data_IF_555294008029
#
_entry.id   IF_555294008029
#
_cell.length_a   1.000
_cell.length_b   1.000
_cell.length_c   1.000
_cell.angle_alpha   90.00
_cell.angle_beta   90.00
_cell.angle_gamma   90.00
#
_symmetry.space_group_name_H-M   'P 1'
#
loop_
_entity.id
_entity.type
_entity.pdbx_description
1 polymer ?
#
# COMPACT_ATOMS: atom_id res chain seq x y z
N UNK A 1 4.07 16.29 -9.38
CA UNK A 1 4.66 17.40 -8.94
C UNK A 1 6.28 17.20 -9.42
N UNK A 2 7.51 16.30 -9.59
CA UNK A 2 8.45 16.29 -9.66
C UNK A 2 8.39 16.95 -11.01
N UNK A 3 7.10 17.01 -12.21
CA UNK A 3 7.21 17.58 -13.69
C UNK A 3 7.05 18.73 -13.82
N UNK A 4 6.17 19.27 -12.57
CA UNK A 4 5.72 20.36 -12.49
C UNK A 4 7.08 21.44 -12.34
N UNK A 5 7.96 21.08 -11.45
CA UNK A 5 9.27 21.70 -10.77
C UNK A 5 10.46 21.49 -12.06
N UNK A 6 10.18 20.13 -12.45
CA UNK A 6 11.58 20.10 -13.42
C UNK A 6 10.96 20.89 -15.06
N UNK A 7 9.97 20.93 -15.47
CA UNK A 7 9.87 21.47 -16.90
C UNK A 7 9.24 23.30 -16.10
N UNK A 8 9.25 23.69 -15.36
CA UNK A 8 8.96 24.96 -14.56
C UNK A 8 7.68 25.05 -15.15
N UNK A 9 6.63 24.27 -15.04
CA UNK A 9 5.06 24.84 -14.89
C UNK A 9 4.66 25.44 -14.80
N UNK A 10 3.72 26.25 -14.13
CA UNK A 10 2.60 27.11 -13.45
C UNK A 10 2.40 25.84 -11.92
N UNK A 11 3.43 26.80 -10.95
CA UNK A 11 3.54 26.38 -9.58
C UNK A 11 1.28 25.86 -9.05
N UNK A 12 0.37 26.70 -9.72
CA UNK A 12 -0.40 26.71 -9.86
C UNK A 12 -1.42 24.85 -9.87
N UNK A 13 -0.88 24.28 -10.73
CA UNK A 13 -0.64 22.97 -10.84
C UNK A 13 -0.46 22.28 -9.55
N UNK A 14 0.27 22.51 -8.30
CA UNK A 14 0.35 21.68 -7.48
C UNK A 14 -0.63 21.73 -6.43
N UNK A 15 -1.96 23.28 -6.33
CA UNK A 15 -2.80 22.85 -5.27
C UNK A 15 -3.72 21.77 -5.97
N UNK A 16 -4.54 21.68 -7.02
CA UNK A 16 -5.39 20.76 -7.42
C UNK A 16 -4.58 19.01 -7.13
N UNK A 17 -3.34 19.21 -7.77
CA UNK A 17 -2.54 17.72 -7.67
C UNK A 17 -2.39 17.04 -5.85
N UNK A 18 -2.03 18.24 -4.63
CA UNK A 18 -2.01 18.08 -3.66
C UNK A 18 -3.40 17.92 -2.97
N UNK A 19 -4.47 18.42 -3.26
CA UNK A 19 -6.16 18.85 -2.93
C UNK A 19 -7.00 18.08 -3.27
N UNK A 20 -6.51 16.70 -4.28
CA UNK A 20 -6.83 15.26 -4.61
C UNK A 20 -5.91 14.44 -3.69
N UNK A 21 -4.79 14.62 -3.64
CA UNK A 21 -3.47 13.28 -3.48
C UNK A 21 -3.83 13.08 -1.81
N UNK A 22 -3.81 14.35 -1.20
CA UNK A 22 -3.97 13.98 0.41
C UNK A 22 -5.65 13.59 0.81
N UNK A 23 -6.54 13.27 -0.32
CA UNK A 23 -7.59 12.56 -0.14
C UNK A 23 -7.98 11.11 -0.61
N UNK A 24 -6.82 11.17 -1.65
CA UNK A 24 -6.69 9.39 -2.16
C UNK A 24 -5.49 8.73 -1.52
N UNK A 25 -4.65 8.99 -1.36
CA UNK A 25 -2.95 8.36 -0.68
C UNK A 25 -2.65 9.11 0.49
N UNK A 26 -2.28 8.49 1.27
CA UNK A 26 -1.41 8.90 2.35
C UNK A 26 -0.12 9.39 2.66
N UNK A 27 0.33 8.66 0.91
CA UNK A 27 1.81 9.50 0.98
C UNK A 27 2.33 10.96 0.43
N UNK A 28 0.96 12.08 0.77
CA UNK A 28 0.87 13.47 0.02
C UNK A 28 1.93 13.92 1.00
N UNK A 29 2.51 13.32 2.47
CA UNK A 29 3.92 14.12 2.96
C UNK A 29 4.73 13.48 2.90
N UNK A 30 5.38 12.29 1.96
CA UNK A 30 6.39 12.38 1.31
C UNK A 30 6.93 12.99 0.15
N UNK A 31 5.26 13.43 -0.22
CA UNK A 31 5.44 14.56 -1.49
C UNK A 31 5.92 15.42 -1.24
N UNK A 32 5.46 16.34 -0.38
CA UNK A 32 6.08 17.88 0.47
C UNK A 32 7.19 17.63 1.15
N UNK A 33 7.81 16.37 1.37
CA UNK A 33 9.25 16.48 2.05
C UNK A 33 9.70 15.92 0.69
N UNK A 34 9.63 15.46 -0.54
CA UNK A 34 10.61 15.15 -1.60
C UNK A 34 10.73 16.69 -2.52
N UNK A 35 9.55 17.82 -2.38
CA UNK A 35 9.60 18.79 -2.89
C UNK A 35 10.02 19.92 -1.84
N UNK A 36 10.19 19.64 -0.98
CA UNK A 36 10.78 20.75 0.20
C UNK A 36 12.58 20.65 0.12
N UNK A 37 12.82 19.63 -0.15
CA UNK A 37 14.26 19.16 -0.08
C UNK A 37 14.66 19.30 -1.69
N UNK A 38 13.98 19.43 -2.81
CA UNK A 38 14.10 19.59 -3.95
C UNK A 38 14.14 21.31 -4.25
N UNK A 39 13.48 21.80 -3.66
CA UNK A 39 13.48 23.24 -3.24
C UNK A 39 15.32 23.63 -2.62
N UNK A 40 15.17 23.09 -1.21
CA UNK A 40 16.55 23.46 -0.69
C UNK A 40 17.84 23.59 -1.76
N UNK A 41 17.98 21.65 -2.57
CA UNK A 41 18.84 21.54 -3.11
C UNK A 41 19.36 22.05 -4.29
N UNK A 42 18.51 22.71 -5.16
CA UNK A 42 17.97 23.69 -5.74
C UNK A 42 19.05 25.26 -5.59
N UNK A 43 18.65 25.44 -4.44
CA UNK A 43 19.02 26.55 -3.86
C UNK A 43 20.37 26.95 -3.51
N UNK A 44 21.00 25.40 -2.50
CA UNK A 44 22.26 25.46 -2.66
C UNK A 44 23.51 25.37 -3.85
N UNK A 45 22.46 24.78 -4.93
CA UNK A 45 23.46 24.53 -6.14
C UNK A 45 23.44 25.53 -6.71
N UNK A 46 22.44 26.29 -6.98
CA UNK A 46 22.04 27.76 -7.88
C UNK A 46 22.52 28.76 -7.01
N UNK A 47 22.85 28.76 -5.65
CA UNK A 47 23.19 30.01 -5.12
C UNK A 47 22.14 31.11 -4.48
N UNK A 48 20.86 31.18 -5.61
CA UNK A 48 19.95 31.72 -5.56
C UNK A 48 18.90 31.20 -5.01
N UNK A 49 18.20 32.43 -4.10
CA UNK A 49 16.55 32.31 -3.77
C UNK A 49 15.68 32.32 -5.02
N UNK A 50 14.83 31.75 -5.56
CA UNK A 50 13.94 32.50 -6.43
C UNK A 50 12.62 32.47 -6.15
N UNK A 51 11.93 33.25 -6.21
CA UNK A 51 10.14 33.88 -5.88
C UNK A 51 9.19 32.39 -6.32
N UNK A 52 9.64 31.95 -7.37
CA UNK A 52 8.76 30.97 -7.83
C UNK A 52 8.68 29.45 -6.61
N UNK A 53 9.93 29.89 -6.09
CA UNK A 53 10.32 28.52 -5.11
C UNK A 53 9.30 28.53 -4.04
N UNK A 54 9.24 29.94 -3.68
CA UNK A 54 7.74 30.02 -2.54
C UNK A 54 6.62 30.07 -3.18
N UNK A 55 6.71 30.31 -4.17
CA UNK A 55 5.03 29.86 -4.90
C UNK A 55 4.46 28.13 -5.19
N UNK A 56 5.98 27.77 -5.76
CA UNK A 56 5.94 26.19 -5.61
C UNK A 56 5.61 25.08 -3.56
N UNK A 57 6.03 26.02 -3.15
CA UNK A 57 5.95 25.32 -1.44
C UNK A 57 4.37 25.68 -1.02
N UNK A 58 4.29 27.21 -1.18
CA UNK A 58 3.00 28.08 -1.11
C UNK A 58 2.11 27.21 -1.87
N UNK A 59 1.53 27.11 -3.10
CA UNK A 59 0.95 26.38 -3.33
C UNK A 59 0.65 24.30 -3.78
N UNK A 60 1.60 24.06 -2.97
CA UNK A 60 1.35 22.72 -2.53
C UNK A 60 0.93 22.86 -1.18
N UNK A 61 1.31 23.71 -0.22
CA UNK A 61 0.79 23.64 0.90
C UNK A 61 -0.52 23.84 1.19
N UNK A 62 -0.88 24.84 0.52
CA UNK A 62 -2.56 25.33 0.10
C UNK A 62 -3.29 24.29 -0.03
N UNK A 63 -2.71 23.44 -1.72
CA UNK A 63 -3.81 22.34 -2.10
C UNK A 63 -3.59 21.26 -0.50
N UNK A 64 -2.56 20.83 0.15
CA UNK A 64 -2.84 19.87 1.26
C UNK A 64 -3.69 20.55 2.32
N UNK A 65 -4.08 21.98 2.66
CA UNK A 65 -4.91 22.64 3.73
C UNK A 65 -6.48 22.63 3.03
N UNK A 66 -6.72 22.97 1.64
CA UNK A 66 -7.72 22.86 0.66
C UNK A 66 -8.34 21.53 1.15
N UNK A 67 -7.39 21.01 0.64
CA UNK A 67 -8.12 18.76 0.35
C UNK A 67 -8.35 18.61 1.41
N UNK A 68 -7.48 18.83 2.78
CA UNK A 68 -7.87 18.51 4.16
C UNK A 68 -9.24 19.11 4.71
N UNK A 69 -9.60 20.42 3.85
CA UNK A 69 -11.02 21.07 4.19
C UNK A 69 -12.25 20.14 3.66
N UNK A 70 -11.57 19.72 2.37
CA UNK A 70 -12.53 18.83 1.78
C UNK A 70 -13.17 17.82 1.99
N UNK A 71 -11.90 16.83 2.97
CA UNK A 71 -12.38 15.67 3.73
C UNK A 71 -13.45 15.78 4.32
N UNK A 72 -14.78 14.44 4.38
CA UNK A 72 -15.51 15.03 5.58
C UNK A 72 -15.11 14.94 7.04
N UNK A 73 -14.24 14.20 7.44
CA UNK A 73 -13.71 14.53 8.97
C UNK A 73 -12.70 15.65 8.68
N UNK A 74 -12.96 17.26 8.50
CA UNK A 74 -12.04 18.52 8.20
C UNK A 74 -10.55 17.94 8.73
N UNK A 75 -9.76 17.90 8.01
CA UNK A 75 -8.41 18.02 8.64
C UNK A 75 -7.99 16.45 9.54
N UNK A 76 -9.00 15.79 9.49
CA UNK A 76 -8.43 14.26 10.42
C UNK A 76 -7.14 13.55 9.64
N UNK A 77 -7.05 13.70 7.75
CA UNK A 77 -6.13 13.06 7.43
C UNK A 77 -4.88 14.28 7.22
N UNK A 78 -4.90 15.21 7.55
CA UNK A 78 -3.34 16.10 8.00
C UNK A 78 -2.58 15.90 9.27
N UNK A 79 -3.72 15.30 10.52
CA UNK A 79 -3.42 14.84 12.07
C UNK A 79 -2.85 13.23 11.67
N UNK A 80 -3.05 12.56 10.74
CA UNK A 80 -2.84 11.30 10.56
C UNK A 80 -1.58 10.78 11.12
N UNK A 81 -0.72 11.71 10.30
CA UNK A 81 0.57 11.05 10.28
C UNK A 81 0.95 11.79 11.91
N UNK A 82 0.55 12.46 12.55
CA UNK A 82 1.03 12.77 14.03
C UNK A 82 0.51 11.67 14.83
N UNK A 83 -0.50 11.28 14.89
CA UNK A 83 -1.27 9.81 15.09
C UNK A 83 -0.21 8.73 15.05
N UNK A 84 -0.28 8.55 14.04
CA UNK A 84 0.40 7.49 13.72
C UNK A 84 2.17 7.27 14.06
N UNK A 85 2.82 8.59 14.06
CA UNK A 85 3.80 8.53 14.36
C UNK A 85 4.12 8.75 16.19
N UNK A 86 3.33 9.29 16.62
CA UNK A 86 3.01 9.26 17.79
C UNK A 86 2.58 8.26 19.08
N UNK A 87 1.47 8.13 18.48
CA UNK A 87 1.27 6.46 19.23
C UNK A 87 1.63 5.22 18.95
N UNK A 88 2.50 4.64 19.84
CA UNK A 88 2.50 3.34 19.72
C UNK A 88 2.20 2.24 19.37
N UNK A 89 0.99 2.10 19.43
CA UNK A 89 0.14 1.04 18.81
C UNK A 89 0.07 1.22 17.06
N UNK A 90 -0.36 2.34 16.94
CA UNK A 90 -0.52 3.04 15.69
C UNK A 90 0.63 2.76 14.64
N UNK A 91 1.81 3.02 15.33
CA UNK A 91 2.89 2.80 14.78
C UNK A 91 3.50 1.30 14.78
N UNK A 92 3.07 0.43 15.47
CA UNK A 92 3.25 -1.17 15.52
C UNK A 92 2.01 -1.79 14.68
N UNK A 93 1.01 -1.16 14.38
CA UNK A 93 -0.01 -1.35 13.43
C UNK A 93 0.48 -1.12 11.59
N UNK A 94 1.20 0.48 12.21
CA UNK A 94 1.94 0.49 10.65
C UNK A 94 3.21 -0.58 10.03
N UNK A 95 3.58 -1.26 10.73
CA UNK A 95 4.58 -1.61 10.93
C UNK A 95 4.75 -3.35 10.32
N UNK A 96 3.04 -3.83 10.26
CA UNK A 96 2.38 -5.10 10.77
C UNK A 96 2.12 -5.41 9.07
N UNK A 97 2.17 -4.51 8.67
CA UNK A 97 1.98 -4.03 6.81
C UNK A 97 3.19 -4.75 6.11
N UNK A 98 3.28 -5.24 5.71
CA UNK A 98 4.64 -6.05 4.66
C UNK A 98 4.84 -5.03 3.98
N UNK A 99 4.27 -4.25 3.15
CA UNK A 99 4.37 -3.14 2.65
C UNK A 99 5.26 -1.73 2.32
N UNK A 100 5.05 -1.71 4.08
CA UNK A 100 5.66 -0.51 4.82
C UNK A 100 7.04 -1.27 5.26
N UNK A 101 7.59 -2.59 5.32
CA UNK A 101 8.60 -3.27 5.39
C UNK A 101 10.15 -2.74 4.65
N UNK A 102 11.17 -3.06 5.64
CA UNK A 102 12.00 -2.86 4.19
C UNK A 102 12.32 -3.31 3.62
N UNK A 103 12.49 -3.22 1.97
CA UNK A 103 12.88 -4.01 0.98
C UNK A 103 14.42 -4.84 0.75
N UNK A 104 13.85 -5.99 0.71
CA UNK A 104 15.51 -7.49 0.72
C UNK A 104 15.79 -7.13 -0.77
N UNK A 105 17.11 -7.57 -0.89
CA UNK A 105 17.86 -7.74 -2.01
C UNK A 105 17.29 -8.80 -3.34
N UNK A 106 16.52 -9.55 -2.95
CA UNK A 106 15.50 -10.61 -3.15
C UNK A 106 14.61 -9.89 -4.52
N UNK A 107 14.05 -7.99 -4.20
CA UNK A 107 13.19 -7.92 -4.66
C UNK A 107 13.78 -6.99 -6.32
N UNK A 108 13.17 -6.76 -7.48
CA UNK A 108 13.85 -7.00 -8.44
C UNK A 108 14.23 -5.37 -8.79
N UNK A 109 12.64 -4.79 -8.38
CA UNK A 109 12.95 -3.75 -8.73
C UNK A 109 13.90 -2.86 -7.88
N UNK A 110 14.25 -3.14 -6.51
CA UNK A 110 15.39 -2.66 -5.77
C UNK A 110 16.62 -2.12 -6.58
N UNK A 111 16.79 -3.35 -7.54
CA UNK A 111 18.31 -3.37 -8.42
C UNK A 111 17.57 -2.38 -9.65
N UNK A 112 16.57 -2.02 -10.27
CA UNK A 112 16.47 -0.71 -10.99
C UNK A 112 15.99 0.09 -10.37
N UNK A 113 15.89 0.35 -9.34
CA UNK A 113 15.91 1.92 -8.55
C UNK A 113 17.17 2.33 -8.82
N UNK A 114 18.14 1.16 -8.17
CA UNK A 114 19.92 1.40 -7.83
C UNK A 114 20.52 1.67 -9.12
N UNK A 115 20.05 0.86 -9.97
CA UNK A 115 20.88 1.31 -11.33
C UNK A 115 19.99 2.85 -12.41
N UNK A 116 19.14 3.04 -11.94
CA UNK A 116 18.49 4.56 -11.84
C UNK A 116 19.22 5.34 -11.26
N UNK A 117 19.30 5.33 -10.00
CA UNK A 117 20.14 6.21 -8.82
C UNK A 117 21.43 6.07 -9.41
N UNK A 118 21.98 5.06 -10.10
CA UNK A 118 24.05 5.30 -10.34
C UNK A 118 23.94 6.65 -11.49
N UNK A 119 22.96 6.36 -12.55
CA UNK A 119 22.90 7.36 -13.55
C UNK A 119 22.40 8.77 -12.74
N UNK A 120 21.66 8.61 -12.62
CA UNK A 120 21.28 10.06 -11.72
C UNK A 120 22.38 10.50 -10.86
N UNK A 121 22.91 10.39 -9.71
CA UNK A 121 24.37 10.24 -9.43
C UNK A 121 25.10 10.98 -10.36
N UNK A 122 25.72 10.12 -11.50
CA UNK A 122 26.48 10.53 -12.41
C UNK A 122 26.27 11.65 -13.18
N UNK A 123 24.87 12.11 -13.64
CA UNK A 123 24.61 13.06 -14.08
C UNK A 123 24.38 14.05 -13.74
N UNK A 124 24.43 14.21 -11.62
CA UNK A 124 24.22 15.41 -11.08
C UNK A 124 26.12 15.49 -10.56
N UNK A 125 26.99 14.65 -10.40
CA UNK A 125 28.17 15.25 -10.38
C UNK A 125 28.85 16.07 -11.94
N UNK A 126 28.50 14.98 -12.91
CA UNK A 126 28.62 15.96 -14.44
C UNK A 126 28.28 17.23 -14.51
N UNK A 127 27.24 17.47 -13.92
CA UNK A 127 26.60 18.63 -13.87
C UNK A 127 26.89 19.54 -12.48
N UNK A 128 28.01 19.14 -11.85
CA UNK A 128 28.76 20.04 -10.86
C UNK A 128 26.99 20.11 -9.53
N UNK A 129 26.20 19.43 -9.88
CA UNK A 129 25.01 19.62 -8.91
C UNK A 129 25.02 19.00 -7.75
N UNK A 130 25.48 18.91 -6.58
CA UNK A 130 26.50 18.40 -5.27
C UNK A 130 25.42 18.02 -4.41
N UNK A 131 24.61 19.27 -4.34
CA UNK A 131 23.43 19.35 -3.72
C UNK A 131 22.20 18.47 -3.99
N UNK A 132 21.81 18.32 -5.09
CA UNK A 132 21.11 17.08 -5.89
C UNK A 132 21.72 15.72 -5.80
N UNK A 133 22.98 15.36 -6.12
CA UNK A 133 23.81 14.03 -5.51
C UNK A 133 23.14 13.70 -3.93
N UNK A 134 23.41 14.56 -3.15
CA UNK A 134 22.86 14.06 -1.53
C UNK A 134 21.66 14.00 -1.88
N UNK A 135 20.88 14.65 -2.59
CA UNK A 135 19.34 14.74 -2.73
C UNK A 135 19.11 13.03 -3.02
N UNK A 136 19.51 12.72 -4.25
CA UNK A 136 19.41 11.71 -4.83
C UNK A 136 19.87 10.59 -3.68
N UNK A 137 20.91 10.29 -3.04
CA UNK A 137 21.10 9.77 -2.01
C UNK A 137 20.01 9.72 -0.70
N UNK A 138 19.31 10.27 -0.52
CA UNK A 138 18.03 10.55 0.16
C UNK A 138 16.82 9.75 -0.26
N UNK A 139 16.84 10.10 -1.38
CA UNK A 139 15.80 9.33 -2.24
C UNK A 139 15.74 8.06 -2.35
N UNK A 140 17.22 7.27 -2.13
CA UNK A 140 17.56 6.06 -2.37
C UNK A 140 17.27 5.39 -1.10
N UNK A 141 17.83 6.34 -0.27
CA UNK A 141 17.65 5.70 1.82
C UNK A 141 15.81 5.60 1.51
N UNK A 142 15.23 6.12 1.10
CA UNK A 142 13.68 6.45 1.77
C UNK A 142 13.08 5.24 0.64
N UNK A 143 13.33 4.73 -0.48
CA UNK A 143 13.55 3.74 -1.57
C UNK A 143 13.83 2.34 -0.64
N UNK A 144 15.20 2.33 0.18
CA UNK A 144 15.36 1.41 1.00
C UNK A 144 14.08 1.12 2.26
N UNK A 145 13.93 2.46 3.01
CA UNK A 145 12.81 2.26 4.16
C UNK A 145 11.96 1.69 3.89
N UNK A 146 11.00 1.56 2.54
CA UNK A 146 9.66 0.40 2.53
C UNK A 146 10.16 0.29 1.47
N UNK A 147 9.27 -1.12 1.02
CA UNK A 147 8.96 -1.68 -0.14
C UNK A 147 7.91 -0.74 -1.54
N UNK A 148 7.02 0.00 -0.70
CA UNK A 148 5.94 0.97 -1.52
C UNK A 148 7.00 2.30 -2.14
N UNK A 149 8.32 2.55 -1.72
CA UNK A 149 8.35 3.62 -1.54
C UNK A 149 9.39 3.24 -2.81
N UNK A 150 9.92 2.50 -3.45
CA UNK A 150 10.85 1.96 -4.39
C UNK A 150 10.69 2.48 -5.85
N UNK A 151 9.19 2.27 -6.18
CA UNK A 151 8.80 2.70 -7.45
C UNK A 151 8.70 4.39 -7.57
N UNK A 152 8.35 4.86 -6.25
CA UNK A 152 8.22 5.84 -5.54
C UNK A 152 9.74 6.50 -5.80
N UNK A 153 10.65 6.36 -5.58
CA UNK A 153 11.52 6.95 -5.36
C UNK A 153 12.65 6.58 -7.03
N UNK A 154 12.45 5.58 -7.81
CA UNK A 154 12.69 4.79 -9.03
C UNK A 154 12.50 5.96 -9.62
N UNK A 155 10.89 6.39 -9.75
CA UNK A 155 10.08 7.59 -10.78
C UNK A 155 10.64 8.64 -10.59
N UNK A 156 10.60 9.09 -9.14
CA UNK A 156 11.81 10.67 -8.81
C UNK A 156 13.12 10.84 -9.13
N UNK A 157 13.54 9.24 -9.32
CA UNK A 157 15.13 9.40 -9.89
C UNK A 157 14.90 9.51 -11.63
N UNK A 158 14.03 9.43 -12.51
CA UNK A 158 13.92 9.09 -13.87
C UNK A 158 14.44 10.78 -14.33
N UNK A 159 14.44 12.06 -13.92
CA UNK A 159 14.59 13.21 -14.47
C UNK A 159 16.13 14.01 -14.62
N UNK A 160 16.52 13.02 -13.38
CA UNK A 160 18.15 12.87 -13.35
C UNK A 160 19.11 11.95 -14.01
N UNK A 161 18.88 11.01 -14.01
CA UNK A 161 19.23 9.98 -14.92
C UNK A 161 19.14 10.43 -16.01
N UNK A 162 18.01 10.73 -16.42
CA UNK A 162 18.08 11.13 -17.75
C UNK A 162 18.95 12.18 -17.85
N UNK A 163 20.00 13.10 -17.34
CA UNK A 163 20.68 13.92 -17.13
C UNK A 163 22.07 13.46 -17.36
N UNK A 164 22.30 12.46 -16.57
CA UNK A 164 23.14 11.32 -16.84
C UNK A 164 23.06 10.92 -18.14
N UNK A 165 22.49 10.40 -18.73
CA UNK A 165 22.21 9.57 -20.12
C UNK A 165 22.42 10.97 -21.05
N UNK A 166 22.38 12.32 -21.00
CA UNK A 166 22.58 13.34 -22.16
C UNK A 166 24.25 13.28 -22.78
N UNK A 167 23.67 13.04 -24.28
CA UNK A 167 25.35 12.76 -24.78
C UNK A 167 25.66 11.15 -25.11
N UNK A 168 25.32 10.37 -24.34
CA UNK A 168 24.88 8.49 -25.06
C UNK A 168 23.90 8.54 -25.85
N UNK A 169 23.94 9.13 -26.57
CA UNK A 169 23.43 8.71 -27.97
C UNK A 169 22.00 9.36 -28.05
N UNK A 170 21.54 8.93 -28.90
CA UNK A 170 19.87 9.77 -29.20
C UNK A 170 18.82 8.61 -29.60
N UNK A 171 18.00 8.06 -28.79
CA UNK A 171 17.29 7.23 -29.05
C UNK A 171 16.09 7.93 -29.73
N UNK A 172 16.41 7.12 -31.36
CA UNK A 172 15.15 7.77 -32.09
C UNK A 172 13.70 7.75 -31.85
N UNK A 173 12.83 8.69 -31.78
CA UNK A 173 11.31 7.67 -32.11
C UNK A 173 11.12 6.94 -33.44
N UNK A 174 10.29 6.36 -33.61
CA UNK A 174 10.26 4.97 -34.80
C UNK A 174 9.09 5.85 -35.25
N UNK A 175 9.86 5.91 -36.44
CA UNK A 175 8.99 7.25 -37.49
C UNK A 175 8.01 5.93 -38.69
N UNK A 176 7.46 6.16 -39.55
CA UNK A 176 6.88 5.56 -40.91
C UNK A 176 5.91 4.34 -40.29
N UNK A 177 6.93 2.82 -40.97
CA UNK A 177 5.83 1.94 -40.99
C UNK A 177 6.76 1.08 -39.33
N UNK A 178 7.66 1.09 -38.94
CA UNK A 178 8.00 0.85 -37.39
C UNK A 178 7.32 1.80 -36.48
N UNK A 179 6.86 2.95 -36.71
CA UNK A 179 5.72 3.75 -35.93
C UNK A 179 4.98 2.89 -36.03
N UNK A 180 4.19 2.54 -36.83
CA UNK A 180 2.50 1.82 -37.19
C UNK A 180 2.94 0.61 -36.64
N UNK A 181 3.73 -0.44 -36.97
CA UNK A 181 4.16 -1.49 -36.32
C UNK A 181 4.18 -1.83 -34.93
N UNK A 182 4.63 -0.48 -34.36
CA UNK A 182 4.76 -0.03 -32.47
C UNK A 182 3.34 -0.53 -32.16
N UNK A 183 3.23 0.97 -32.87
CA UNK A 183 1.54 1.68 -32.18
C UNK A 183 0.65 0.55 -32.25
N UNK A 184 0.58 -0.27 -33.52
CA UNK A 184 -0.47 -1.33 -34.04
C UNK A 184 0.27 -2.65 -32.67
N UNK A 185 1.19 -3.29 -32.83
CA UNK A 185 1.58 -4.11 -31.85
C UNK A 185 1.06 -3.56 -29.90
N UNK A 186 1.67 -2.43 -29.49
CA UNK A 186 0.70 -1.88 -28.37
C UNK A 186 -0.96 -1.59 -28.01
N UNK A 187 -1.22 -1.45 -29.16
CA UNK A 187 -3.00 -1.12 -29.82
C UNK A 187 -3.36 -2.59 -29.45
N UNK A 188 -2.95 -3.76 -30.29
CA UNK A 188 -3.05 -5.05 -30.12
C UNK A 188 -2.89 -5.83 -28.66
N UNK A 189 -1.95 -5.39 -28.00
CA UNK A 189 -1.55 -5.57 -26.40
C UNK A 189 -2.88 -5.06 -25.80
N UNK A 190 -3.21 -3.69 -26.06
CA UNK A 190 -4.57 -3.13 -24.75
C UNK A 190 -5.70 -3.60 -25.76
N UNK A 191 -5.65 -4.05 -26.55
CA UNK A 191 -7.07 -5.43 -26.83
C UNK A 191 -6.87 -6.42 -26.43
N UNK A 192 -6.04 -6.94 -26.27
CA UNK A 192 -6.23 -8.63 -25.91
C UNK A 192 -6.34 -8.63 -24.12
N UNK A 193 -5.49 -7.05 -23.56
CA UNK A 193 -5.91 -7.27 -22.11
C UNK A 193 -6.96 -6.68 -21.90
N UNK A 194 -7.85 -6.08 -22.65
CA UNK A 194 -9.17 -5.66 -22.42
C UNK A 194 -10.19 -6.70 -22.87
N UNK A 195 -10.06 -7.19 -23.59
CA UNK A 195 -10.35 -8.66 -24.01
C UNK A 195 -10.86 -9.94 -22.75
N UNK A 196 -9.40 -9.66 -22.71
CA UNK A 196 -9.26 -10.84 -21.29
C UNK A 196 -9.88 -10.18 -19.65
N UNK A 197 -10.32 -9.06 -19.65
CA UNK A 197 -10.67 -8.04 -19.13
C UNK A 197 -12.55 -7.77 -18.57
N UNK A 198 -12.68 -8.34 -20.04
CA UNK A 198 -13.74 -8.26 -20.32
C UNK A 198 -14.60 -10.48 -20.39
N UNK A 199 -13.70 -10.77 -20.41
CA UNK A 199 -13.96 -12.08 -20.94
C UNK A 199 -13.58 -13.44 -19.92
N UNK A 200 -12.78 -12.35 -18.69
CA UNK A 200 -12.19 -13.47 -17.81
C UNK A 200 -13.39 -13.60 -16.24
N UNK A 201 -13.78 -14.31 -15.57
CA UNK A 201 -14.04 -14.32 -14.37
C UNK A 201 -14.64 -12.70 -13.30
N UNK A 202 -15.03 -12.37 -13.52
CA UNK A 202 -15.05 -11.24 -12.80
C UNK A 202 -15.09 -10.96 -11.55
N UNK A 203 -15.25 -12.29 -10.84
CA UNK A 203 -14.38 -12.73 -9.32
C UNK A 203 -13.45 -14.13 -9.43
N UNK A 204 -12.40 -13.95 -8.51
CA UNK A 204 -11.64 -15.29 -8.57
C UNK A 204 -11.52 -14.76 -7.04
N UNK A 205 -12.03 -16.32 -6.44
CA UNK A 205 -12.54 -16.95 -5.32
C UNK A 205 -11.78 -17.74 -4.58
N UNK A 206 -10.72 -18.18 -5.43
CA UNK A 206 -10.16 -18.98 -5.06
C UNK A 206 -9.10 -18.83 -3.81
N UNK A 207 -8.76 -17.88 -3.09
CA UNK A 207 -7.98 -17.58 -2.22
C UNK A 207 -8.96 -17.05 -1.17
N UNK A 208 -10.53 -17.38 -1.14
CA UNK A 208 -11.13 -17.07 -0.12
C UNK A 208 -11.67 -18.54 0.57
N UNK A 209 -12.20 -18.34 1.50
CA UNK A 209 -12.96 -19.69 1.96
C UNK A 209 -14.16 -20.19 2.16
N UNK A 210 -14.43 -20.06 0.77
CA UNK A 210 -15.98 -20.23 0.34
C UNK A 210 -16.65 -21.99 0.70
N UNK A 211 -15.86 -22.90 0.71
CA UNK A 211 -16.52 -24.00 1.16
C UNK A 211 -16.57 -23.70 2.47
N UNK A 212 -16.27 -23.21 3.40
CA UNK A 212 -16.06 -23.16 4.61
C UNK A 212 -17.33 -22.27 5.51
N UNK A 213 -17.30 -21.58 4.60
CA UNK A 213 -18.62 -20.28 4.75
C UNK A 213 -19.72 -21.07 4.49
N UNK A 214 -19.96 -21.44 3.29
CA UNK A 214 -20.89 -22.03 2.69
C UNK A 214 -21.26 -23.38 3.31
N UNK A 215 -20.53 -23.88 3.98
CA UNK A 215 -20.71 -25.12 5.57
C UNK A 215 -21.45 -24.51 6.66
N UNK A 216 -20.67 -23.15 7.07
CA UNK A 216 -21.37 -22.45 8.24
C UNK A 216 -22.61 -21.66 7.91
N UNK A 217 -23.06 -21.45 6.96
CA UNK A 217 -24.27 -21.25 6.31
C UNK A 217 -25.30 -21.64 5.97
N UNK A 218 -25.06 -22.91 5.74
CA UNK A 218 -26.15 -24.36 5.91
C UNK A 218 -26.42 -24.87 7.70
N UNK A 219 -25.89 -24.22 8.08
CA UNK A 219 -25.87 -24.51 9.81
C UNK A 219 -26.27 -23.21 10.30
N UNK A 220 -26.43 -22.29 9.86
CA UNK A 220 -26.79 -20.61 10.10
C UNK A 220 -26.01 -20.24 11.27
N UNK A 221 -24.73 -20.33 10.99
CA UNK A 221 -23.51 -20.11 12.04
C UNK A 221 -22.57 -18.86 11.16
N UNK A 222 -22.85 -18.00 10.48
CA UNK A 222 -22.82 -17.20 9.96
C UNK A 222 -23.55 -15.96 8.97
N UNK A 223 -23.67 -15.28 8.58
CA UNK A 223 -24.66 -13.93 8.27
C UNK A 223 -25.99 -13.74 9.05
N UNK A 224 -25.52 -14.26 10.23
CA UNK A 224 -26.59 -13.50 11.58
C UNK A 224 -25.81 -13.06 13.22
N UNK A 225 -26.34 -13.20 13.98
CA UNK A 225 -25.51 -12.74 14.98
C UNK A 225 -24.22 -13.47 15.47
N UNK A 226 -24.18 -14.04 15.50
CA UNK A 226 -23.01 -14.67 15.39
C UNK A 226 -21.73 -14.15 14.71
N UNK A 227 -20.03 -14.20 15.84
CA UNK A 227 -19.42 -13.33 15.21
C UNK A 227 -18.43 -14.09 14.58
N UNK A 228 -17.69 -13.99 13.92
CA UNK A 228 -16.77 -14.93 12.99
C UNK A 228 -15.49 -14.44 12.70
N UNK A 229 -14.47 -14.89 13.28
CA UNK A 229 -13.40 -14.09 13.68
C UNK A 229 -12.47 -15.35 12.13
N UNK A 230 -11.70 -14.14 11.48
CA UNK A 230 -11.20 -15.11 9.91
C UNK A 230 -9.40 -14.06 9.92
N UNK A 231 -9.26 -14.79 8.81
CA UNK A 231 -7.94 -13.74 8.42
C UNK A 231 -8.95 -12.65 7.93
N UNK A 232 -7.77 -11.07 7.55
CA UNK A 232 -8.10 -10.10 7.35
C UNK A 232 -8.79 -10.22 5.95
N UNK A 233 -8.36 -10.42 5.02
CA UNK A 233 -8.59 -10.98 3.42
C UNK A 233 -10.12 -11.38 3.30
N UNK A 234 -10.15 -12.48 4.73
CA UNK A 234 -11.39 -13.27 4.37
C UNK A 234 -12.54 -12.71 5.07
N UNK A 235 -12.65 -11.84 6.09
CA UNK A 235 -13.34 -10.84 6.62
C UNK A 235 -13.89 -9.89 5.48
N UNK A 236 -13.22 -9.22 4.20
CA UNK A 236 -13.87 -8.59 3.51
C UNK A 236 -14.77 -9.64 2.48
N UNK A 237 -14.61 -11.13 2.59
CA UNK A 237 -15.22 -11.48 1.95
C UNK A 237 -16.37 -11.86 2.33
N UNK A 238 -16.74 -11.71 3.68
CA UNK A 238 -17.59 -12.32 4.43
C UNK A 238 -18.66 -10.91 4.39
N UNK A 239 -18.10 -9.79 4.38
CA UNK A 239 -18.47 -8.10 4.46
C UNK A 239 -19.31 -8.25 2.67
N UNK A 240 -18.47 -8.47 1.66
CA UNK A 240 -19.44 -8.74 0.48
C UNK A 240 -20.56 -9.63 0.23
N UNK A 241 -20.50 -10.82 1.00
CA UNK A 241 -21.39 -11.81 0.90
C UNK A 241 -23.12 -11.35 1.82
N UNK A 242 -22.37 -10.38 2.67
CA UNK A 242 -23.14 -10.51 3.98
C UNK A 242 -23.64 -9.04 4.44
N UNK A 243 -23.03 -8.37 3.75
CA UNK A 243 -23.24 -6.93 4.13
C UNK A 243 -22.86 -6.44 5.89
N UNK A 244 -23.74 -5.68 6.29
CA UNK A 244 -23.23 -5.42 7.63
C UNK A 244 -23.89 -6.87 8.81
N UNK A 245 -24.47 -7.64 8.02
CA UNK A 245 -24.22 -8.97 8.62
C UNK A 245 -23.26 -10.26 9.11
N UNK A 246 -22.17 -9.71 8.16
CA UNK A 246 -21.21 -10.23 8.33
C UNK A 246 -20.43 -10.87 9.81
N UNK A 247 -20.26 -9.53 10.29
CA UNK A 247 -19.91 -9.64 11.88
C UNK A 247 -18.63 -10.40 12.06
N UNK A 248 -18.04 -9.80 11.11
CA UNK A 248 -16.61 -10.25 10.92
C UNK A 248 -15.63 -9.62 11.98
N UNK A 249 -14.91 -10.51 12.47
CA UNK A 249 -14.04 -9.49 13.84
C UNK A 249 -12.98 -8.01 12.73
N UNK A 250 -12.16 -9.01 11.98
CA UNK A 250 -11.26 -8.39 11.27
C UNK A 250 -11.50 -8.27 9.33
N UNK A 251 -10.91 -7.24 8.81
CA UNK A 251 -11.36 -6.70 7.48
C UNK A 251 -9.89 -6.56 7.08
N UNK A 252 -9.90 -6.00 5.74
CA UNK A 252 -7.98 -5.18 5.32
C UNK A 252 -8.24 -3.87 6.00
N UNK A 253 -9.15 -3.68 6.45
CA UNK A 253 -8.86 -2.15 7.36
C UNK A 253 -9.42 -2.00 8.95
N UNK A 254 -8.44 -2.62 9.77
CA UNK A 254 -8.90 -2.70 10.59
C UNK A 254 -8.18 -1.37 11.17
N UNK A 255 -8.83 -1.27 12.32
CA UNK A 255 -8.17 -0.30 13.21
C UNK A 255 -7.04 -0.51 14.10
N UNK A 256 -5.90 0.68 14.82
CA UNK A 256 -4.81 -0.24 14.83
C UNK A 256 -4.43 -1.52 15.90
N UNK A 257 -5.50 -0.99 16.76
CA UNK A 257 -5.49 -2.28 17.87
C UNK A 257 -5.91 -3.34 17.52
N UNK A 258 -6.68 -3.59 16.73
CA UNK A 258 -7.40 -4.96 16.14
C UNK A 258 -6.28 -5.33 15.08
N UNK A 259 -5.25 -4.59 14.33
CA UNK A 259 -4.52 -5.11 13.56
C UNK A 259 -3.67 -5.48 14.31
N UNK A 260 -3.02 -5.23 15.47
CA UNK A 260 -1.73 -5.67 16.02
C UNK A 260 -1.88 -6.84 17.18
N UNK A 261 -3.67 -6.83 17.53
CA UNK A 261 -3.78 -8.27 18.24
C UNK A 261 -3.89 -9.46 16.82
N UNK A 262 -4.20 -9.21 15.99
CA UNK A 262 -4.81 -10.18 15.01
C UNK A 262 -3.10 -10.60 14.30
N UNK A 263 -2.54 -9.86 14.10
CA UNK A 263 -0.52 -9.89 14.19
C UNK A 263 -0.40 -11.05 15.12
N UNK A 264 -0.67 -10.66 16.25
CA UNK A 264 -0.05 -12.11 17.70
C UNK A 264 -0.91 -13.30 17.05
N UNK A 265 -2.32 -12.89 17.03
CA UNK A 265 -2.74 -14.32 16.49
C UNK A 265 -1.79 -14.73 15.40
N UNK A 266 -1.87 -14.14 13.97
CA UNK A 266 -1.62 -15.09 13.18
C UNK A 266 0.23 -15.45 13.05
N UNK A 267 0.75 -14.99 13.78
CA UNK A 267 2.33 -15.04 14.63
C UNK A 267 2.57 -16.23 15.69
N UNK A 268 1.72 -15.91 16.76
CA UNK A 268 1.58 -16.83 17.75
C UNK A 268 2.27 -15.83 18.85
N UNK A 269 2.29 -14.74 18.70
CA UNK A 269 3.51 -13.65 19.12
C UNK A 269 2.92 -13.87 20.82
N UNK A 270 3.53 -13.30 21.95
CA UNK A 270 3.61 -12.77 23.15
C UNK A 270 2.10 -12.04 23.48
N UNK A 271 0.88 -12.98 24.26
CA UNK A 271 -0.43 -12.74 24.57
C UNK A 271 -1.38 -12.70 23.21
N UNK A 272 -0.94 -14.11 22.59
CA UNK A 272 -1.75 -14.19 21.43
C UNK A 272 -3.23 -14.81 22.05
N UNK A 273 -2.93 -15.42 23.15
CA UNK A 273 -4.66 -16.25 23.81
C UNK A 273 -5.53 -14.50 23.88
N UNK A 274 -5.12 -14.05 24.58
CA UNK A 274 -5.41 -12.09 25.04
C UNK A 274 -6.05 -11.88 23.77
N UNK A 275 -5.48 -11.75 22.76
CA UNK A 275 -6.11 -11.37 21.29
C UNK A 275 -7.13 -11.87 20.75
N UNK A 276 -6.88 -13.60 21.16
CA UNK A 276 -8.40 -14.26 20.49
C UNK A 276 -9.37 -14.08 21.45
N UNK A 277 -9.36 -14.38 22.61
CA UNK A 277 -10.21 -13.63 23.45
C UNK A 277 -10.71 -12.40 23.58
N UNK A 278 -9.88 -11.42 23.11
CA UNK A 278 -10.67 -10.32 22.98
C UNK A 278 -11.32 -10.04 21.40
N UNK A 279 -11.03 -11.01 20.55
CA UNK A 279 -11.83 -11.07 19.13
C UNK A 279 -13.39 -11.53 19.20
N UNK A 280 -13.41 -12.40 20.56
CA UNK A 280 -15.00 -12.67 20.75
C UNK A 280 -15.74 -13.22 20.08
N UNK A 281 -14.78 -14.28 18.88
CA UNK A 281 -15.30 -14.60 17.78
C UNK A 281 -16.16 -15.63 18.74
N UNK A 282 -17.73 -16.55 17.62
CA UNK A 282 -18.27 -17.78 18.24
C UNK A 282 -17.55 -18.72 17.10
N UNK A 283 -17.02 -18.23 15.70
CA UNK A 283 -16.64 -19.39 15.24
C UNK A 283 -15.75 -18.99 14.38
N UNK A 284 -14.34 -19.66 14.37
CA UNK A 284 -12.93 -18.98 13.30
C UNK A 284 -12.93 -19.73 12.39
N UNK A 285 -12.41 -19.34 11.46
CA UNK A 285 -11.88 -19.80 10.21
C UNK A 285 -10.36 -19.43 9.91
N UNK A 286 -9.53 -20.14 9.95
CA UNK A 286 -8.27 -20.47 10.01
C UNK A 286 -7.73 -21.25 8.99
N UNK A 287 -6.35 -20.63 8.34
CA UNK A 287 -5.88 -22.01 7.46
C UNK A 287 -5.17 -22.39 8.37
N UNK A 288 -5.46 -24.21 7.75
CA UNK A 288 -5.12 -24.97 8.24
C UNK A 288 -3.55 -25.02 8.59
N UNK A 289 -2.57 -24.77 7.48
CA UNK A 289 -1.28 -24.89 7.75
C UNK A 289 -0.87 -23.65 9.04
N UNK A 290 -1.74 -22.82 9.44
CA UNK A 290 -1.38 -22.27 10.13
C UNK A 290 -0.80 -22.55 11.92
N UNK A 291 0.01 -21.92 12.47
CA UNK A 291 0.16 -22.04 13.93
C UNK A 291 -1.15 -22.30 14.89
N UNK A 292 -1.75 -21.61 14.66
CA UNK A 292 -2.72 -21.17 15.53
C UNK A 292 -3.77 -22.33 15.37
N UNK A 293 -4.11 -22.80 14.79
CA UNK A 293 -4.90 -24.12 14.27
C UNK A 293 -4.28 -25.26 14.82
N UNK A 294 -3.31 -24.98 15.01
CA UNK A 294 -2.55 -26.11 15.89
C UNK A 294 -2.92 -26.03 17.20
N UNK A 295 -2.69 -25.13 17.86
CA UNK A 295 -2.72 -24.52 19.39
C UNK A 295 -4.88 -24.77 19.37
N UNK A 296 -5.48 -24.54 18.46
CA UNK A 296 -6.81 -24.79 18.62
C UNK A 296 -7.43 -25.82 19.06
N UNK A 297 -6.86 -27.01 18.35
CA UNK A 297 -7.10 -28.27 18.40
C UNK A 297 -6.87 -28.76 19.36
N UNK A 298 -6.03 -28.72 20.19
CA UNK A 298 -6.01 -28.92 21.65
C UNK A 298 -6.49 -28.03 22.40
N UNK A 299 -6.95 -26.76 22.33
CA UNK A 299 -8.08 -26.18 23.19
C UNK A 299 -9.87 -26.54 23.47
N UNK A 300 -9.85 -27.23 24.82
CA UNK A 300 -11.24 -27.86 24.84
C UNK A 300 -12.19 -26.94 24.51
N UNK A 301 -12.45 -25.07 24.73
CA UNK A 301 -12.77 -24.74 24.23
C UNK A 301 -13.28 -24.08 23.04
N UNK A 302 -12.57 -25.17 21.55
CA UNK A 302 -12.71 -25.13 20.52
C UNK A 302 -12.66 -26.18 19.93
N UNK A 303 -14.08 -26.55 19.25
CA UNK A 303 -14.75 -27.68 18.71
C UNK A 303 -14.28 -27.84 16.98
N UNK A 304 -13.54 -28.71 16.55
CA UNK A 304 -13.31 -28.82 14.71
C UNK A 304 -14.24 -29.19 14.36
N UNK A 305 -15.14 -27.94 13.38
CA UNK A 305 -16.33 -28.66 12.66
C UNK A 305 -15.91 -29.07 11.36
N UNK A 306 -14.80 -28.65 10.62
CA UNK A 306 -14.92 -28.89 9.11
C UNK A 306 -13.38 -28.57 8.57
N UNK A 307 -13.17 -29.25 7.65
CA UNK A 307 -11.61 -28.63 7.14
C UNK A 307 -12.16 -28.60 5.26
N UNK A 308 -12.56 -27.00 4.94
CA UNK A 308 -12.78 -27.01 3.49
C UNK A 308 -11.45 -26.25 2.74
N UNK A 309 -11.03 -27.50 1.82
CA UNK A 309 -10.16 -26.68 1.39
C UNK A 309 -8.45 -26.36 2.33
N UNK A 310 -7.98 -25.43 2.11
CA UNK A 310 -6.56 -24.76 2.81
C UNK A 310 -7.20 -24.32 4.39
N UNK A 311 -8.76 -24.24 4.77
CA UNK A 311 -9.28 -23.83 5.94
C UNK A 311 -9.91 -24.64 6.84
N UNK A 312 -9.80 -24.32 8.32
CA UNK A 312 -10.28 -25.07 9.18
C UNK A 312 -11.22 -23.90 9.67
N UNK A 313 -12.50 -24.83 10.22
CA UNK A 313 -13.52 -23.85 10.88
C UNK A 313 -13.30 -24.73 12.44
N UNK A 314 -13.72 -23.60 13.31
CA UNK A 314 -13.67 -23.68 14.42
C UNK A 314 -14.92 -23.27 15.20
N UNK A 315 -15.62 -24.08 15.91
CA UNK A 315 -16.81 -23.29 16.81
C UNK A 315 -16.84 -22.92 18.25
N UNK A 316 -16.94 -22.52 19.04
CA UNK A 316 -16.77 -22.10 20.23
C UNK A 316 -17.82 -23.97 20.76
N UNK A 317 -16.60 -24.50 21.85
CA UNK A 317 -18.01 -26.09 22.47
C UNK A 317 -19.47 -25.73 22.47
N UNK A 318 -19.39 -24.67 22.92
CA UNK A 318 -21.19 -23.75 23.06
C UNK A 318 -22.08 -24.15 22.01
N UNK A 319 -21.22 -24.20 21.11
CA UNK A 319 -21.84 -24.26 19.56
C UNK A 319 -21.66 -26.28 19.01
N UNK A 320 -21.17 -27.19 19.87
CA UNK A 320 -20.86 -28.05 19.34
C UNK A 320 -22.63 -28.71 18.32
N UNK A 321 -23.33 -28.56 19.24
CA UNK A 321 -24.45 -29.29 18.46
C UNK A 321 -25.12 -29.02 17.30
N UNK A 322 -24.54 -27.41 16.59
CA UNK A 322 -24.84 -27.01 14.94
C UNK A 322 -23.52 -27.01 14.48
N UNK A 323 -22.16 -27.52 15.29
CA UNK A 323 -20.84 -27.52 14.66
C UNK A 323 -20.53 -29.00 14.23
N UNK A 324 -21.18 -30.09 14.35
CA UNK A 324 -20.99 -31.40 13.87
C UNK A 324 -21.72 -32.00 12.53
#
# INVERSE_FOLDING_TARGET
>A
MVLVWKEGRSPWWLLPIFAVWVNVHGSWLYGLIVLGMFLVATTIDSRKLMPKQFALAGTAVLGVVIGGALYPDRFALLLLPAKQFGDPIEREALQSYQEWGRVGFDEPMLWMMLAIAILAIFGCIRQRRYAMTVMVGLLVILGFSGLRLVPIAAVALLPFAAIGLRGIGTVGLPTGRMAKAVGGFGLLLCLVAGARCVIGPSYQLDAFPVGAVDWLEARDLVGNDTRVTTHDFAGNYLEWRYGDQANTWVDDRPGAATMVAYVNMLRLSEGWQKSLAGSKGDVLIWRTSDKLTGELKQDPEWVVGTQAGEFTVFCKAELADRCS
#
